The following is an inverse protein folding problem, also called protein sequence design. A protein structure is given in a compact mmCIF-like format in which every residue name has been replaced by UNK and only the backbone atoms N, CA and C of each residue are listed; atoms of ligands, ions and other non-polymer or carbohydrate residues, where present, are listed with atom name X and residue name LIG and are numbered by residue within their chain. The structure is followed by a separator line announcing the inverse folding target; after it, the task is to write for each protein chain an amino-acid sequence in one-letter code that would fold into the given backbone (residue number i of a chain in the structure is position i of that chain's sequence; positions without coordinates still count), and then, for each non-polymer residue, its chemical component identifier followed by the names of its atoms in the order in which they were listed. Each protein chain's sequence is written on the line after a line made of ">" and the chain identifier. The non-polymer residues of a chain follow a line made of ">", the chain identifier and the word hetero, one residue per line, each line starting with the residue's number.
data_IF_285521795756
#
_entry.id   IF_285521795756
#
_cell.length_a   1.000
_cell.length_b   1.000
_cell.length_c   1.000
_cell.angle_alpha   90.00
_cell.angle_beta   90.00
_cell.angle_gamma   90.00
#
_symmetry.space_group_name_H-M   'P 1'
#
loop_
_entity.id
_entity.type
_entity.pdbx_description
1 polymer ?
#
# COMPACT_ATOMS: atom_id res chain seq x y z
N UNK A 1 7.61 10.20 2.76
CA UNK A 1 7.19 11.29 3.00
C UNK A 1 8.47 11.88 3.22
N UNK A 2 8.97 12.96 2.71
CA UNK A 2 10.15 13.79 2.49
C UNK A 2 10.33 14.07 4.33
N UNK A 3 11.39 13.45 4.64
CA UNK A 3 11.93 13.71 6.33
C UNK A 3 12.26 15.16 6.82
N UNK A 4 12.56 16.21 5.48
CA UNK A 4 12.62 17.43 5.51
C UNK A 4 11.03 18.37 5.59
N UNK A 5 9.92 17.73 5.53
CA UNK A 5 8.79 18.47 5.92
C UNK A 5 8.78 19.66 6.74
N UNK A 6 7.81 20.29 7.11
CA UNK A 6 7.32 21.25 8.45
C UNK A 6 6.96 20.17 8.94
N UNK A 7 5.86 19.12 8.84
CA UNK A 7 5.33 18.63 9.28
C UNK A 7 5.98 17.66 9.99
N UNK A 8 7.14 16.87 9.50
CA UNK A 8 8.13 16.24 10.15
C UNK A 8 8.64 16.98 11.08
N UNK A 9 9.01 18.51 10.62
CA UNK A 9 9.52 19.06 11.89
C UNK A 9 9.38 19.40 13.29
N UNK A 10 7.60 19.83 12.97
CA UNK A 10 7.24 20.13 13.79
C UNK A 10 6.73 18.92 15.22
N UNK A 11 6.48 17.88 14.49
CA UNK A 11 6.48 16.49 15.32
C UNK A 11 8.14 16.46 16.37
N UNK A 12 9.24 16.20 14.91
CA UNK A 12 10.24 16.45 16.13
C UNK A 12 10.94 17.26 17.16
N UNK A 13 9.99 18.51 16.70
CA UNK A 13 10.71 20.02 17.77
C UNK A 13 9.51 19.67 18.76
N UNK A 14 8.56 19.28 18.95
CA UNK A 14 7.59 19.50 19.57
C UNK A 14 7.87 18.37 21.02
N UNK A 15 7.64 18.65 22.07
CA UNK A 15 7.46 17.88 23.57
C UNK A 15 6.71 16.45 23.44
N UNK A 16 6.00 16.38 22.13
CA UNK A 16 5.01 14.97 21.86
C UNK A 16 5.93 14.13 21.72
N UNK A 17 7.56 14.28 21.23
CA UNK A 17 8.18 13.23 20.68
C UNK A 17 8.71 12.48 21.63
N UNK A 18 8.46 13.30 22.92
CA UNK A 18 9.09 12.39 24.63
C UNK A 18 7.94 10.86 24.57
N UNK A 19 6.72 11.28 24.43
CA UNK A 19 5.37 10.52 24.72
C UNK A 19 5.51 9.12 23.46
N UNK A 20 5.37 9.95 22.38
CA UNK A 20 5.67 8.79 21.09
C UNK A 20 6.87 7.71 21.15
N UNK A 21 7.88 8.30 21.95
CA UNK A 21 9.23 7.36 22.55
C UNK A 21 8.86 6.64 23.49
N UNK A 22 8.22 6.89 24.76
CA UNK A 22 7.76 5.87 25.53
C UNK A 22 6.43 4.96 25.52
N UNK A 23 5.98 5.80 23.94
CA UNK A 23 4.20 4.60 24.07
C UNK A 23 4.28 3.58 22.61
N UNK A 24 5.63 3.70 21.75
CA UNK A 24 5.00 3.04 20.48
C UNK A 24 5.73 1.87 20.72
N UNK A 25 6.99 1.08 21.50
CA UNK A 25 6.38 -0.14 21.75
C UNK A 25 4.83 -0.55 22.45
N UNK A 26 4.71 -0.01 23.05
CA UNK A 26 3.08 -0.43 23.65
C UNK A 26 1.92 -0.78 22.95
N UNK A 27 1.79 0.59 22.39
CA UNK A 27 0.61 0.80 21.36
C UNK A 27 1.13 -0.34 19.86
N UNK A 28 2.44 -0.94 19.70
CA UNK A 28 2.72 -1.51 18.87
C UNK A 28 1.75 -3.25 19.24
N UNK A 29 2.81 -3.22 20.48
CA UNK A 29 1.96 -4.83 21.32
C UNK A 29 0.87 -4.88 21.35
N UNK A 30 -0.42 -3.86 21.77
CA UNK A 30 -1.67 -3.90 21.42
C UNK A 30 -2.31 -4.47 20.16
N UNK A 31 -1.05 -3.36 19.33
CA UNK A 31 -1.79 -3.72 17.64
C UNK A 31 -1.93 -5.44 17.21
N UNK A 32 -0.80 -5.98 17.69
CA UNK A 32 -0.23 -7.09 17.56
C UNK A 32 -0.80 -7.89 18.38
N UNK A 33 -1.30 -8.26 19.69
CA UNK A 33 -2.59 -8.64 20.17
C UNK A 33 -4.10 -9.41 19.48
N UNK A 34 -4.16 -7.64 18.54
CA UNK A 34 -5.14 -7.93 17.78
C UNK A 34 -5.29 -8.16 16.34
N UNK A 35 -4.10 -8.24 15.65
CA UNK A 35 -3.45 -8.67 14.63
C UNK A 35 -3.37 -10.55 14.81
N UNK A 36 -2.63 -11.27 15.49
CA UNK A 36 -2.86 -12.26 16.54
C UNK A 36 -4.05 -13.54 16.34
N UNK A 37 -5.68 -12.54 16.68
CA UNK A 37 -6.71 -12.56 16.90
C UNK A 37 -6.86 -13.85 15.18
N UNK A 38 -6.15 -13.40 14.28
CA UNK A 38 -6.28 -13.44 12.98
C UNK A 38 -4.79 -14.16 11.83
N UNK A 39 -4.66 -13.43 12.50
CA UNK A 39 -3.12 -14.10 12.29
C UNK A 39 -1.61 -14.50 12.94
N UNK A 40 -2.26 -15.54 13.78
CA UNK A 40 -1.63 -15.98 14.87
C UNK A 40 -0.17 -16.89 14.66
N UNK A 41 -0.04 -17.07 13.48
CA UNK A 41 1.09 -17.81 12.45
C UNK A 41 2.12 -16.89 11.77
N UNK A 42 1.43 -15.65 11.91
CA UNK A 42 2.45 -14.70 11.44
C UNK A 42 3.64 -14.00 12.54
N UNK A 43 5.19 -13.69 12.18
CA UNK A 43 5.61 -13.05 13.19
C UNK A 43 5.89 -11.67 12.98
N UNK A 44 5.57 -10.68 14.42
CA UNK A 44 5.52 -9.91 14.55
C UNK A 44 6.46 -9.35 15.16
N UNK A 45 7.61 -8.39 14.86
CA UNK A 45 8.76 -8.05 15.31
C UNK A 45 9.24 -6.81 14.52
N UNK A 46 9.69 -6.12 15.09
CA UNK A 46 9.74 -4.46 14.85
C UNK A 46 10.65 -3.86 15.89
N UNK A 47 12.23 -2.98 15.37
CA UNK A 47 13.20 -2.84 16.17
C UNK A 47 12.40 -1.30 16.91
N UNK A 48 12.59 -0.69 18.17
CA UNK A 48 11.65 0.31 18.65
C UNK A 48 12.12 1.24 17.96
N UNK A 49 13.07 1.65 17.68
CA UNK A 49 13.77 2.58 16.61
C UNK A 49 12.78 3.12 15.34
N UNK A 50 12.27 1.84 14.29
CA UNK A 50 11.37 1.84 13.56
C UNK A 50 10.18 1.97 14.09
N UNK A 51 9.44 1.98 15.25
CA UNK A 51 8.42 1.65 15.95
C UNK A 51 7.92 3.40 16.17
N UNK A 52 8.94 4.27 16.78
CA UNK A 52 8.88 5.60 16.78
C UNK A 52 9.10 6.13 15.78
N UNK A 53 9.93 5.86 14.39
CA UNK A 53 9.96 6.58 13.21
C UNK A 53 8.25 6.36 12.56
N UNK A 54 8.18 5.08 12.57
CA UNK A 54 6.30 4.75 12.39
C UNK A 54 5.41 5.52 12.82
N UNK A 55 5.58 5.81 14.22
CA UNK A 55 4.66 6.98 15.16
C UNK A 55 4.60 8.92 14.51
N UNK A 56 6.18 8.87 14.27
CA UNK A 56 6.66 10.22 13.40
C UNK A 56 6.14 10.55 12.17
N UNK A 57 6.44 9.79 11.15
CA UNK A 57 5.74 9.42 9.99
C UNK A 57 3.70 9.82 10.13
N UNK A 58 3.62 8.78 10.81
CA UNK A 58 1.58 8.63 11.65
C UNK A 58 1.19 10.60 11.46
N UNK A 59 2.00 10.99 12.83
CA UNK A 59 1.51 12.30 13.47
C UNK A 59 1.75 13.40 11.86
N UNK A 60 2.87 13.13 11.80
CA UNK A 60 3.35 14.15 10.60
C UNK A 60 2.68 14.20 9.15
N UNK A 61 1.98 13.15 8.84
CA UNK A 61 1.17 12.80 7.72
C UNK A 61 -0.42 13.43 8.21
N UNK A 62 -0.51 13.13 9.81
CA UNK A 62 -2.21 13.64 9.97
C UNK A 62 -2.18 15.42 9.71
N UNK A 63 -0.84 15.77 10.37
CA UNK A 63 -0.52 17.37 10.49
C UNK A 63 -0.70 17.62 9.20
N UNK A 64 -0.07 16.81 8.11
CA UNK A 64 -0.51 17.54 6.67
C UNK A 64 -1.79 17.69 6.00
N UNK A 65 -2.44 15.98 6.53
CA UNK A 65 -3.58 16.22 6.38
C UNK A 65 -4.44 17.64 6.94
N UNK A 66 -4.59 17.67 7.71
CA UNK A 66 -5.57 18.53 8.65
C UNK A 66 -4.62 20.01 8.02
N UNK A 67 -3.80 20.57 7.64
CA UNK A 67 -3.13 21.33 6.88
C UNK A 67 -3.69 21.74 5.38
N UNK A 68 -3.38 20.49 4.43
CA UNK A 68 -4.02 20.38 2.96
C UNK A 68 -4.90 20.87 3.25
N UNK A 69 -5.94 19.88 3.48
CA UNK A 69 -7.27 19.20 3.30
C UNK A 69 -8.29 19.79 3.90
N UNK A 70 -8.13 20.50 4.91
CA UNK A 70 -9.34 21.15 5.75
C UNK A 70 -9.28 22.99 5.63
N UNK A 71 -10.53 23.26 5.35
CA UNK A 71 -10.80 24.75 5.26
C UNK A 71 -10.48 25.42 6.27
N UNK A 72 -10.04 26.94 6.61
CA UNK A 72 -9.56 27.08 7.71
C UNK A 72 -10.78 27.64 9.02
N UNK A 73 -12.16 27.86 8.63
CA UNK A 73 -12.86 27.59 9.16
C UNK A 73 -13.28 26.14 9.90
N UNK A 74 -13.07 24.77 9.75
CA UNK A 74 -12.89 23.61 10.55
C UNK A 74 -11.98 23.74 11.63
N UNK A 75 -10.67 24.16 10.61
CA UNK A 75 -9.46 24.11 12.10
C UNK A 75 -9.88 24.93 13.42
N UNK A 76 -10.41 26.11 13.22
CA UNK A 76 -11.37 26.85 14.21
C UNK A 76 -12.13 25.98 15.39
N UNK A 77 -12.18 24.40 15.17
CA UNK A 77 -13.55 23.61 15.84
C UNK A 77 -12.18 22.73 16.86
N UNK A 78 -11.58 23.05 17.81
CA UNK A 78 -10.74 22.52 18.45
C UNK A 78 -11.01 20.66 18.62
N UNK A 79 -11.71 20.32 18.92
CA UNK A 79 -12.05 19.07 19.25
C UNK A 79 -12.44 18.51 18.26
N UNK A 80 -12.86 18.93 17.13
CA UNK A 80 -13.09 18.14 15.43
C UNK A 80 -11.47 18.15 15.10
N UNK A 81 -10.83 18.76 15.03
CA UNK A 81 -9.61 18.88 14.63
C UNK A 81 -8.59 17.78 14.86
N UNK A 82 -8.51 17.93 16.66
CA UNK A 82 -8.36 16.62 17.21
C UNK A 82 -8.60 15.46 16.98
N UNK A 83 -9.62 15.48 16.71
CA UNK A 83 -10.21 13.58 16.64
C UNK A 83 -9.79 13.55 15.30
N UNK A 84 -10.07 14.10 14.32
CA UNK A 84 -9.82 14.03 12.68
C UNK A 84 -7.99 13.62 12.67
N UNK A 85 -7.67 14.42 13.42
CA UNK A 85 -5.93 14.05 13.32
C UNK A 85 -5.61 12.85 13.90
N UNK A 86 -6.44 12.60 15.29
CA UNK A 86 -5.81 11.40 15.97
C UNK A 86 -6.46 9.98 14.94
N UNK A 87 -7.65 10.05 14.41
CA UNK A 87 -8.18 9.08 13.42
C UNK A 87 -7.15 8.85 11.54
N UNK A 88 -6.71 10.02 11.52
CA UNK A 88 -5.46 9.99 10.76
C UNK A 88 -4.45 9.35 10.63
N UNK A 89 -3.53 9.58 11.98
CA UNK A 89 -3.09 9.01 12.83
C UNK A 89 -3.01 7.79 13.03
N UNK A 90 -4.00 7.04 13.53
CA UNK A 90 -4.41 5.56 13.87
C UNK A 90 -4.26 4.81 11.95
N UNK A 91 -5.26 5.55 11.46
CA UNK A 91 -5.15 4.70 9.74
C UNK A 91 -4.15 4.29 9.48
N UNK A 92 -3.23 5.68 9.42
CA UNK A 92 -2.20 5.86 8.78
C UNK A 92 -1.20 4.53 9.53
N UNK A 93 -1.18 4.67 11.22
CA UNK A 93 -0.21 3.29 11.17
C UNK A 93 -0.95 1.69 11.17
N UNK A 94 -2.22 1.92 11.41
CA UNK A 94 -2.59 0.44 11.19
C UNK A 94 -2.45 -0.13 9.39
N UNK A 95 -2.84 0.97 9.05
CA UNK A 95 -2.11 0.70 6.83
C UNK A 95 -0.73 0.11 6.80
N UNK A 96 0.24 0.77 7.77
CA UNK A 96 1.64 0.81 7.76
C UNK A 96 2.14 -0.60 7.88
N UNK A 97 1.57 -1.00 9.40
CA UNK A 97 2.25 -2.36 10.17
C UNK A 97 1.06 -3.34 9.60
N UNK A 98 -0.03 -2.99 8.90
CA UNK A 98 -0.87 -4.15 8.38
C UNK A 98 0.19 -4.58 6.98
N UNK A 99 0.30 -3.48 6.26
CA UNK A 99 1.48 -3.71 5.12
C UNK A 99 2.97 -4.69 5.46
N UNK A 100 3.64 -3.97 6.49
CA UNK A 100 4.69 -4.49 6.64
C UNK A 100 4.78 -5.72 7.39
N UNK A 101 3.65 -6.12 8.64
CA UNK A 101 3.91 -7.15 9.70
C UNK A 101 2.91 -8.02 9.02
N UNK A 102 1.70 -8.01 8.10
CA UNK A 102 0.65 -8.98 7.31
C UNK A 102 0.92 -9.06 6.30
N UNK A 103 0.85 -8.24 5.52
CA UNK A 103 0.62 -8.38 3.58
C UNK A 103 1.97 -9.00 3.27
N UNK A 104 2.98 -8.55 3.63
CA UNK A 104 4.26 -9.35 3.51
C UNK A 104 4.43 -10.70 3.63
N UNK A 105 3.63 -11.31 4.64
CA UNK A 105 3.66 -12.96 4.88
C UNK A 105 2.82 -13.58 4.28
N UNK A 106 1.67 -12.78 3.09
CA UNK A 106 0.58 -13.82 2.65
C UNK A 106 1.49 -14.27 1.38
N UNK A 107 0.91 -15.85 1.17
CA UNK A 107 1.36 -16.54 0.24
C UNK A 107 1.25 -15.59 -1.32
N UNK A 108 0.29 -14.53 -0.99
CA UNK A 108 -0.55 -13.94 -2.35
C UNK A 108 0.69 -12.88 -2.55
N UNK A 109 1.13 -12.17 -1.91
CA UNK A 109 2.29 -11.35 -1.87
C UNK A 109 3.61 -12.00 -2.27
N UNK A 110 3.60 -13.11 -1.74
CA UNK A 110 5.41 -13.67 -2.53
C UNK A 110 4.62 -14.43 -4.15
N UNK A 111 3.80 -14.69 -4.38
CA UNK A 111 2.85 -14.74 -6.05
C UNK A 111 3.19 -13.58 -6.89
N UNK A 112 3.10 -12.03 -6.34
CA UNK A 112 2.92 -10.82 -6.59
C UNK A 112 4.61 -10.52 -6.88
N UNK A 113 5.65 -10.68 -5.99
CA UNK A 113 6.66 -10.47 -6.08
C UNK A 113 7.35 -11.06 -7.08
N UNK A 114 6.71 -12.53 -7.42
CA UNK A 114 7.16 -13.32 -8.67
C UNK A 114 6.99 -12.31 -9.83
N UNK A 115 5.52 -12.14 -10.05
CA UNK A 115 5.19 -11.34 -11.43
C UNK A 115 5.43 -10.17 -11.23
N UNK A 116 5.81 -9.59 -10.55
CA UNK A 116 6.71 -7.96 -10.52
C UNK A 116 8.17 -8.45 -10.99
N UNK A 117 8.87 -9.32 -10.66
CA UNK A 117 9.63 -9.67 -11.00
C UNK A 117 10.03 -10.29 -12.38
N UNK A 118 9.08 -10.92 -13.04
CA UNK A 118 8.72 -11.49 -14.35
C UNK A 118 8.71 -10.45 -15.63
N UNK A 119 7.89 -9.01 -15.02
CA UNK A 119 7.26 -8.35 -15.68
C UNK A 119 9.19 -7.24 -15.82
N UNK A 120 9.52 -7.24 -14.63
CA UNK A 120 10.63 -6.34 -14.96
C UNK A 120 12.08 -7.00 -15.95
N UNK A 121 12.03 -8.53 -15.58
CA UNK A 121 12.99 -9.36 -16.44
C UNK A 121 12.67 -9.44 -18.05
N UNK A 122 11.19 -9.11 -18.14
CA UNK A 122 11.06 -9.15 -19.78
C UNK A 122 11.19 -7.64 -20.73
N UNK A 123 10.95 -6.47 -19.55
CA UNK A 123 11.58 -5.29 -19.58
C UNK A 123 13.22 -5.09 -20.25
N UNK A 124 13.81 -5.81 -19.42
CA UNK A 124 15.30 -5.75 -20.23
C UNK A 124 15.92 -7.02 -21.00
N UNK A 125 15.53 -8.50 -21.13
CA UNK A 125 15.51 -9.44 -21.37
C UNK A 125 14.76 -9.44 -23.24
N UNK A 126 15.23 -8.72 -23.81
CA UNK A 126 14.45 -9.09 -25.51
C UNK A 126 14.93 -10.21 -26.26
N UNK A 127 15.43 -11.19 -25.93
CA UNK A 127 15.95 -12.53 -26.29
C UNK A 127 14.76 -13.32 -25.82
N UNK A 128 14.53 -13.53 -24.97
CA UNK A 128 13.38 -14.23 -23.83
C UNK A 128 12.25 -13.96 -24.09
N UNK A 129 12.20 -12.69 -24.49
CA UNK A 129 10.62 -11.93 -25.20
C UNK A 129 10.66 -12.17 -26.53
N UNK A 130 11.52 -12.85 -26.82
CA UNK A 130 11.07 -12.81 -28.75
C UNK A 130 11.05 -14.51 -28.63
N UNK A 131 11.10 -15.01 -28.25
CA UNK A 131 10.83 -16.55 -27.61
C UNK A 131 9.30 -16.62 -27.25
N UNK A 132 9.28 -15.70 -26.10
CA UNK A 132 8.03 -15.87 -25.33
C UNK A 132 6.82 -15.47 -26.36
N UNK A 133 7.41 -14.38 -27.13
CA UNK A 133 6.52 -14.22 -28.65
C UNK A 133 6.39 -15.17 -29.87
N UNK A 134 7.20 -15.66 -30.08
CA UNK A 134 7.24 -17.07 -30.76
C UNK A 134 6.61 -18.17 -30.46
N UNK A 135 6.56 -18.35 -29.48
CA UNK A 135 5.93 -19.44 -28.47
C UNK A 135 4.07 -19.23 -28.30
N UNK A 136 3.93 -18.03 -28.26
CA UNK A 136 2.49 -17.57 -28.25
C UNK A 136 1.95 -17.07 -29.69
N UNK A 137 2.41 -17.04 -30.57
CA UNK A 137 2.26 -16.69 -31.93
C UNK A 137 2.13 -18.27 -32.33
N UNK A 138 2.78 -19.38 -32.35
CA UNK A 138 2.49 -20.74 -32.50
C UNK A 138 0.99 -21.22 -31.71
N UNK A 139 1.23 -20.94 -30.55
CA UNK A 139 -0.08 -21.35 -29.80
C UNK A 139 -1.31 -20.72 -30.66
N UNK A 140 -1.43 -19.45 -31.03
CA UNK A 140 -2.70 -18.90 -31.31
C UNK A 140 -2.67 -19.48 -32.78
N UNK A 141 -1.89 -19.57 -33.70
CA UNK A 141 -1.63 -20.20 -34.95
C UNK A 141 -2.77 -21.83 -34.77
N UNK A 142 -2.03 -22.67 -33.57
CA UNK A 142 -2.48 -23.79 -33.07
C UNK A 142 -4.17 -23.94 -32.63
N UNK A 143 -5.04 -22.78 -32.12
CA UNK A 143 -5.85 -22.54 -31.58
C UNK A 143 -6.92 -22.09 -32.88
N UNK A 144 -6.29 -21.45 -34.10
CA UNK A 144 -7.20 -20.68 -35.21
C UNK A 144 -7.30 -22.15 -35.97
N UNK A 145 -6.28 -23.09 -36.03
CA UNK A 145 -6.64 -24.35 -36.86
C UNK A 145 -7.36 -25.42 -36.42
N UNK A 146 -7.85 -24.62 -35.03
CA UNK A 146 -9.12 -26.02 -33.41
C UNK A 146 -10.40 -25.03 -33.99
N UNK A 147 -10.39 -24.25 -34.08
CA UNK A 147 -11.57 -23.04 -34.42
C UNK A 147 -12.02 -23.59 -35.84
N UNK A 148 -11.69 -23.73 -36.72
CA UNK A 148 -12.48 -24.66 -37.81
C UNK A 148 -13.17 -26.32 -37.59
N UNK A 149 -13.08 -26.47 -36.61
CA UNK A 149 -13.48 -27.56 -35.89
C UNK A 149 -14.48 -27.47 -34.28
N UNK A 150 -15.62 -26.67 -34.26
CA UNK A 150 -16.84 -26.80 -33.46
C UNK A 150 -16.62 -26.29 -32.51
N UNK A 151 -17.17 -25.50 -32.11
CA UNK A 151 -17.99 -25.01 -30.84
C UNK A 151 -17.56 -24.18 -29.92
N UNK A 152 -18.64 -23.33 -29.05
CA UNK A 152 -19.05 -23.13 -28.08
C UNK A 152 -18.47 -23.66 -26.56
N UNK A 153 -17.84 -22.90 -25.79
CA UNK A 153 -18.18 -22.62 -24.40
C UNK A 153 -16.82 -22.24 -23.59
N UNK A 154 -16.97 -20.78 -23.13
CA UNK A 154 -16.30 -20.27 -21.91
C UNK A 154 -15.15 -21.14 -21.05
N UNK A 155 -14.29 -20.20 -21.00
CA UNK A 155 -13.79 -20.13 -19.91
C UNK A 155 -12.80 -18.26 -19.79
N UNK A 156 -12.48 -17.78 -18.90
CA UNK A 156 -12.18 -16.31 -18.67
C UNK A 156 -10.58 -16.77 -18.79
N UNK A 157 -10.58 -16.31 -20.83
CA UNK A 157 -9.61 -16.47 -21.43
C UNK A 157 -9.70 -14.57 -21.67
N UNK A 158 -8.50 -14.09 -21.44
CA UNK A 158 -8.38 -12.80 -21.72
C UNK A 158 -8.52 -12.70 -23.32
N UNK A 159 -9.32 -11.90 -24.15
CA UNK A 159 -9.19 -12.46 -25.31
C UNK A 159 -8.55 -11.60 -25.50
N UNK A 160 -7.12 -11.65 -26.07
CA UNK A 160 -6.10 -10.79 -26.59
C UNK A 160 -6.53 -10.54 -27.82
N UNK A 161 -7.60 -11.14 -28.46
CA UNK A 161 -8.25 -10.43 -29.89
C UNK A 161 -8.17 -9.00 -29.94
N UNK A 162 -8.56 -8.24 -29.15
CA UNK A 162 -8.46 -6.85 -28.67
C UNK A 162 -7.16 -6.34 -29.31
N UNK A 163 -5.85 -7.40 -29.70
CA UNK A 163 -4.52 -7.36 -30.11
C UNK A 163 -5.03 -7.29 -31.51
N UNK A 164 -5.30 -8.20 -32.22
CA UNK A 164 -5.80 -8.66 -33.95
C UNK A 164 -5.49 -7.59 -34.51
N UNK A 165 -5.05 -6.09 -34.71
CA UNK A 165 -5.18 -5.12 -35.34
C UNK A 165 -3.98 -4.50 -35.99
N UNK A 166 -2.80 -5.20 -35.04
CA UNK A 166 -0.97 -4.35 -35.30
C UNK A 166 -0.20 -5.66 -35.58
N UNK A 167 0.49 -5.42 -36.84
CA UNK A 167 1.02 -6.38 -37.24
C UNK A 167 2.10 -5.07 -36.62
N UNK A 168 2.56 -5.70 -35.68
CA UNK A 168 3.79 -4.38 -34.87
C UNK A 168 5.06 -5.09 -34.27
N UNK A 169 6.00 -4.23 -34.42
CA UNK A 169 7.36 -4.70 -33.85
C UNK A 169 7.42 -5.37 -32.40
N UNK A 170 8.53 -5.77 -32.64
CA UNK A 170 9.13 -6.72 -31.21
C UNK A 170 8.73 -5.66 -29.87
N UNK A 171 8.70 -4.25 -30.16
CA UNK A 171 8.69 -3.30 -28.80
C UNK A 171 7.22 -3.11 -28.41
N UNK A 172 6.33 -3.28 -29.95
CA UNK A 172 5.03 -3.25 -29.06
C UNK A 172 4.56 -4.59 -28.42
N UNK A 173 4.97 -5.81 -28.64
CA UNK A 173 4.38 -6.85 -27.88
C UNK A 173 5.02 -7.10 -26.74
N UNK A 174 6.45 -5.94 -26.51
CA UNK A 174 7.41 -6.39 -25.10
C UNK A 174 5.91 -5.33 -24.54
N UNK A 175 5.97 -4.17 -25.00
CA UNK A 175 5.10 -2.87 -24.21
C UNK A 175 3.36 -4.02 -23.51
N UNK A 176 2.97 -4.65 -24.41
CA UNK A 176 1.91 -5.14 -24.35
C UNK A 176 1.68 -6.01 -23.42
N UNK A 177 2.67 -7.35 -23.38
CA UNK A 177 2.54 -8.32 -21.80
C UNK A 177 3.50 -7.71 -20.70
N UNK A 178 4.44 -6.38 -20.94
CA UNK A 178 4.64 -6.07 -19.41
C UNK A 178 3.51 -5.10 -19.29
N UNK A 179 2.51 -4.13 -19.91
CA UNK A 179 1.37 -3.49 -19.48
C UNK A 179 0.05 -4.48 -18.48
N UNK A 180 0.81 -5.72 -19.27
CA UNK A 180 -0.66 -7.06 -18.89
C UNK A 180 -0.13 -7.47 -17.70
N UNK A 181 1.21 -7.96 -16.90
CA UNK A 181 1.74 -8.32 -16.12
C UNK A 181 1.29 -7.32 -15.26
N UNK A 182 1.79 -5.91 -15.29
CA UNK A 182 1.69 -5.14 -14.46
C UNK A 182 0.16 -5.04 -13.59
N UNK A 183 -0.86 -4.75 -14.98
CA UNK A 183 -2.41 -4.69 -14.63
C UNK A 183 -2.77 -5.47 -13.63
N UNK A 184 -2.59 -6.98 -13.91
CA UNK A 184 -2.68 -8.30 -13.07
C UNK A 184 -1.69 -7.62 -11.53
N UNK A 185 -0.56 -7.49 -11.30
CA UNK A 185 -0.14 -6.89 -10.27
C UNK A 185 -0.62 -6.15 -9.49
N UNK A 186 -1.47 -5.03 -10.20
CA UNK A 186 -2.10 -3.92 -9.25
C UNK A 186 -3.37 -4.49 -9.06
N UNK A 187 -4.41 -4.97 -9.77
CA UNK A 187 -5.87 -5.70 -9.38
C UNK A 187 -5.65 -6.69 -8.35
N UNK A 188 -4.44 -7.41 -8.10
CA UNK A 188 -4.04 -8.43 -7.37
C UNK A 188 -4.08 -7.54 -5.95
N UNK A 189 -2.68 -7.18 -6.04
CA UNK A 189 -2.13 -6.39 -4.64
C UNK A 189 -3.37 -5.63 -4.30
N UNK A 190 -4.29 -5.01 -4.55
CA UNK A 190 -5.43 -4.06 -4.52
C UNK A 190 -6.69 -4.92 -3.59
N UNK A 191 -6.88 -5.72 -4.32
CA UNK A 191 -8.00 -7.07 -3.57
C UNK A 191 -7.55 -7.49 -2.13
N UNK A 192 -6.24 -7.87 -2.20
CA UNK A 192 -5.83 -8.73 -0.91
C UNK A 192 -5.24 -7.68 -0.05
N UNK A 193 -4.40 -6.68 0.10
CA UNK A 193 -4.44 -5.71 0.42
C UNK A 193 -5.75 -5.13 1.27
N UNK A 194 -6.77 -4.55 0.37
CA UNK A 194 -7.87 -3.91 0.35
C UNK A 194 -8.19 -5.11 1.68
N UNK A 195 -8.50 -6.43 1.64
CA UNK A 195 -9.15 -7.27 2.25
C UNK A 195 -8.51 -7.47 3.77
N UNK A 196 -7.39 -7.80 3.85
CA UNK A 196 -6.35 -7.22 5.25
C UNK A 196 -6.89 -5.92 5.99
N UNK A 197 -6.81 -4.47 5.62
CA UNK A 197 -7.34 -3.76 5.83
C UNK A 197 -8.85 -3.82 6.20
N UNK A 198 -9.57 -4.05 5.86
CA UNK A 198 -10.97 -4.29 6.51
C UNK A 198 -11.13 -5.06 7.36
N UNK A 199 -10.22 -5.65 8.00
CA UNK A 199 -10.20 -5.51 10.12
C UNK A 199 -9.39 -4.93 10.43
N UNK A 200 -10.29 -3.78 10.96
CA UNK A 200 -9.60 -2.80 12.02
C UNK A 200 -9.17 -3.35 13.30
N UNK A 201 -7.61 -2.83 13.39
CA UNK A 201 -6.81 -3.12 14.56
C UNK A 201 -7.71 -1.54 15.35
N UNK A 202 -8.11 -2.19 16.47
CA UNK A 202 -8.58 -0.90 17.41
C UNK A 202 -7.72 -0.47 17.94
N UNK A 203 -6.66 -0.06 18.14
CA UNK A 203 -6.18 0.96 19.16
C UNK A 203 -6.52 2.19 19.17
N UNK A 204 -7.06 2.91 20.61
CA UNK A 204 -6.88 4.43 20.67
C UNK A 204 -6.20 5.16 20.92
N UNK A 205 -6.08 6.19 19.77
CA UNK A 205 -5.03 7.25 20.25
C UNK A 205 -4.83 8.16 21.98
N UNK A 206 -6.35 8.12 21.93
CA UNK A 206 -6.59 9.00 22.99
C UNK A 206 -6.16 8.49 23.89
N UNK A 207 -6.27 7.30 24.20
CA UNK A 207 -5.34 6.59 25.39
C UNK A 207 -4.15 6.82 25.61
N UNK A 208 -3.45 7.22 24.89
CA UNK A 208 -1.74 7.17 24.88
C UNK A 208 -1.13 8.96 24.84
N UNK A 209 -2.28 9.75 24.21
CA UNK A 209 -1.97 11.14 23.68
C UNK A 209 -3.48 12.45 24.08
N UNK A 210 -3.03 13.50 24.79
CA UNK A 210 -3.96 13.90 25.41
C UNK A 210 -4.61 14.83 24.15
N UNK A 211 -5.60 15.39 24.38
CA UNK A 211 -6.10 16.54 23.35
C UNK A 211 -5.44 17.85 23.37
N UNK A 212 -4.86 18.20 25.02
CA UNK A 212 -4.18 19.34 24.59
C UNK A 212 -2.91 19.04 24.15
N UNK A 213 -2.22 18.35 24.06
CA UNK A 213 -1.13 17.78 23.69
C UNK A 213 -1.32 18.13 22.11
N UNK A 214 -2.07 17.37 21.42
CA UNK A 214 -2.17 17.27 20.08
C UNK A 214 -2.81 18.46 19.53
N UNK A 215 -3.44 19.62 20.53
CA UNK A 215 -4.13 20.54 19.37
C UNK A 215 -2.99 21.56 19.78
N UNK A 216 -2.05 21.80 20.62
CA UNK A 216 -0.96 22.42 20.60
C UNK A 216 0.11 22.07 19.25
N UNK A 217 0.04 20.69 19.18
CA UNK A 217 1.04 20.32 17.84
C UNK A 217 0.16 20.67 16.34
N UNK A 218 -0.69 20.32 16.69
CA UNK A 218 -1.51 21.04 15.34
C UNK A 218 -1.36 22.83 15.36
N UNK A 219 -1.29 23.23 16.40
CA UNK A 219 -1.30 24.58 16.33
C UNK A 219 0.42 24.98 15.40
N UNK A 220 1.18 24.43 15.95
CA UNK A 220 3.01 24.73 15.83
C UNK A 220 3.04 24.68 14.13
N UNK A 221 1.97 24.29 13.25
CA UNK A 221 2.34 24.39 11.41
C UNK A 221 1.83 25.67 11.25
N UNK A 222 0.35 26.14 12.05
CA UNK A 222 0.21 27.10 11.70
C UNK A 222 0.33 28.89 11.81
N UNK A 223 1.79 28.71 13.09
CA UNK A 223 2.12 29.87 13.16
C UNK A 223 3.46 30.87 12.65
N UNK A 224 4.16 29.82 11.54
CA UNK A 224 5.06 29.61 10.61
C UNK A 224 4.37 30.20 9.31
#
# INVERSE_FOLDING_TARGET
>A
MDKNSIYFKAVLESTLIFKIKGTAKSLFDIWVEQAKQRYSNYLFQAQDESLVDDLITAFAKGLEFVWRNENKAKRAMPEWSVSVFLDIVSTTLNTHWSQEYIYKQTHEYKELCFLKILSQFLKVDAITLKKIESLYRHMMKKEKNIIERDVEQQAKIIDLNQFKKNKKSDVVFKKNITDYLDSIYYEKHFLIFGDILKNKSSFVLADFFNNDEIENLIETVGND
#
